data_IF_030259650314
#
_entry.id   IF_030259650314
#
_cell.length_a   1.000
_cell.length_b   1.000
_cell.length_c   1.000
_cell.angle_alpha   90.00
_cell.angle_beta   90.00
_cell.angle_gamma   90.00
#
_symmetry.space_group_name_H-M   'P 1'
#
loop_
_entity.id
_entity.type
_entity.pdbx_description
1 polymer ?
#
# COMPACT_ATOMS: atom_id res chain seq x y z
N UNK A 1 6.11 -20.86 11.45
CA UNK A 1 6.21 -19.42 12.26
C UNK A 1 7.96 -19.78 11.32
N UNK A 2 8.26 -18.80 10.64
CA UNK A 2 9.30 -18.12 9.99
C UNK A 2 9.48 -16.65 10.03
N UNK A 3 10.79 -16.03 10.79
CA UNK A 3 11.41 -15.06 10.82
C UNK A 3 12.20 -14.44 10.42
N UNK A 4 12.07 -13.95 8.98
CA UNK A 4 12.89 -13.28 7.92
C UNK A 4 13.35 -12.20 8.72
N UNK A 5 14.87 -12.30 9.19
CA UNK A 5 15.24 -10.88 9.68
C UNK A 5 16.60 -10.66 9.03
N UNK A 6 15.96 -9.66 8.08
CA UNK A 6 16.72 -8.76 7.41
C UNK A 6 17.76 -7.56 7.92
N UNK A 7 19.01 -7.65 8.22
CA UNK A 7 19.55 -6.39 8.93
C UNK A 7 19.00 -5.32 9.54
N UNK A 8 18.42 -5.62 10.42
CA UNK A 8 17.87 -4.74 11.35
C UNK A 8 15.90 -4.08 11.33
N UNK A 9 15.74 -5.16 10.66
CA UNK A 9 14.60 -4.81 10.23
C UNK A 9 13.89 -6.23 9.89
N UNK A 10 12.60 -5.91 11.48
CA UNK A 10 11.83 -7.42 11.53
C UNK A 10 10.87 -7.06 10.98
N UNK A 11 10.73 -9.01 10.32
CA UNK A 11 9.40 -8.72 9.24
C UNK A 11 8.40 -10.17 10.09
N UNK A 12 7.35 -10.30 10.54
CA UNK A 12 6.95 -11.40 11.12
C UNK A 12 5.38 -12.02 10.05
N UNK A 13 6.34 -13.23 9.81
CA UNK A 13 5.43 -14.37 8.94
C UNK A 13 4.68 -15.12 10.09
N UNK A 14 3.67 -14.58 10.41
CA UNK A 14 2.78 -15.49 11.85
C UNK A 14 2.11 -16.87 11.00
N UNK A 15 2.16 -18.11 11.51
CA UNK A 15 1.65 -19.13 11.40
C UNK A 15 0.34 -19.04 12.21
N UNK A 16 -1.01 -19.17 11.82
CA UNK A 16 -2.56 -19.09 12.59
C UNK A 16 -1.87 -20.67 13.14
N UNK A 17 -2.14 -21.22 14.51
CA UNK A 17 -2.57 -22.46 14.88
C UNK A 17 -4.11 -22.50 15.49
N UNK A 18 -4.59 -23.94 14.95
CA UNK A 18 -5.82 -23.99 14.86
C UNK A 18 -5.84 -24.22 16.39
N UNK A 19 -6.90 -22.86 17.06
CA UNK A 19 -7.57 -23.16 18.47
C UNK A 19 -8.67 -23.95 18.46
N UNK A 20 -8.48 -25.24 19.37
CA UNK A 20 -9.51 -26.60 19.50
C UNK A 20 -10.28 -25.57 20.70
N UNK A 21 -11.74 -25.50 20.39
CA UNK A 21 -12.55 -25.65 21.82
C UNK A 21 -11.91 -26.78 22.81
N UNK A 22 -11.76 -26.10 24.14
CA UNK A 22 -11.59 -27.62 25.01
C UNK A 22 -12.67 -28.38 25.24
N UNK A 23 -13.57 -28.15 25.40
CA UNK A 23 -15.06 -28.98 25.55
C UNK A 23 -15.23 -29.73 24.27
N UNK A 24 -15.60 -29.09 23.32
CA UNK A 24 -15.85 -29.97 21.85
C UNK A 24 -15.12 -30.69 21.10
N UNK A 25 -13.72 -30.36 21.28
CA UNK A 25 -12.20 -30.35 20.18
C UNK A 25 -12.21 -29.97 19.20
N UNK A 26 -13.44 -29.46 18.96
CA UNK A 26 -13.97 -28.58 17.14
C UNK A 26 -12.84 -27.17 17.02
N UNK A 27 -12.25 -27.15 16.28
CA UNK A 27 -11.71 -25.50 15.72
C UNK A 27 -12.67 -24.61 15.99
N UNK A 28 -12.55 -23.93 16.58
CA UNK A 28 -13.30 -22.61 16.83
C UNK A 28 -13.08 -20.90 16.45
N UNK A 29 -11.57 -20.85 16.85
CA UNK A 29 -10.67 -19.89 16.04
C UNK A 29 -9.25 -20.49 15.82
N UNK A 30 -9.08 -19.25 14.39
CA UNK A 30 -7.41 -19.53 14.14
C UNK A 30 -6.90 -18.21 14.99
N UNK A 31 -5.89 -18.71 15.59
CA UNK A 31 -4.73 -17.26 16.35
C UNK A 31 -3.82 -17.68 16.26
N UNK A 32 -2.93 -16.52 16.34
CA UNK A 32 -1.31 -17.00 16.27
C UNK A 32 -0.62 -17.72 17.58
N UNK A 33 0.38 -18.35 17.25
CA UNK A 33 0.54 -19.22 18.21
C UNK A 33 1.36 -18.00 19.43
N UNK A 34 1.72 -18.67 20.50
CA UNK A 34 2.22 -17.83 21.48
C UNK A 34 3.18 -16.77 21.05
N UNK A 35 4.29 -17.48 20.42
CA UNK A 35 5.48 -16.39 20.21
C UNK A 35 4.83 -15.50 19.01
N UNK A 36 3.91 -15.73 17.75
CA UNK A 36 3.08 -14.75 16.84
C UNK A 36 2.39 -14.22 17.97
N UNK A 37 1.40 -13.86 19.02
CA UNK A 37 0.87 -13.70 19.91
C UNK A 37 1.68 -12.19 20.40
N UNK A 38 2.85 -13.22 20.84
CA UNK A 38 3.87 -11.68 21.20
C UNK A 38 4.87 -10.76 20.50
N UNK A 39 4.95 -10.98 19.43
CA UNK A 39 4.92 -10.01 18.21
C UNK A 39 3.95 -9.01 18.18
N UNK A 40 2.30 -9.65 17.73
CA UNK A 40 1.51 -8.42 17.69
C UNK A 40 1.41 -8.02 18.84
N UNK A 41 1.74 -8.18 19.93
CA UNK A 41 1.42 -7.27 21.26
C UNK A 41 2.78 -6.35 21.31
N UNK A 42 3.70 -6.45 20.87
CA UNK A 42 5.04 -5.88 21.12
C UNK A 42 5.49 -5.25 19.87
N UNK A 43 4.84 -5.20 18.59
CA UNK A 43 5.41 -4.57 17.75
C UNK A 43 3.67 -4.15 16.64
N UNK A 44 3.04 -3.80 17.36
CA UNK A 44 1.93 -3.16 16.39
C UNK A 44 1.97 -2.67 15.20
N UNK A 45 2.82 -2.03 14.85
CA UNK A 45 3.30 -1.62 13.26
C UNK A 45 3.98 -2.55 12.69
N UNK A 46 4.21 -3.42 13.27
CA UNK A 46 5.20 -4.46 12.29
C UNK A 46 4.05 -5.12 11.20
N UNK A 47 4.89 -5.03 9.98
CA UNK A 47 3.83 -5.88 8.45
C UNK A 47 3.89 -7.31 9.01
N UNK A 48 2.69 -7.58 9.79
CA UNK A 48 2.33 -9.15 9.86
C UNK A 48 1.65 -9.93 8.09
N UNK A 49 2.07 -11.30 8.14
CA UNK A 49 1.05 -11.78 7.21
C UNK A 49 0.88 -13.32 7.80
N UNK A 50 -0.43 -13.71 7.17
CA UNK A 50 -0.74 -15.02 7.84
C UNK A 50 -0.64 -15.92 6.41
N UNK A 51 0.62 -16.85 6.79
CA UNK A 51 1.61 -17.97 6.04
C UNK A 51 0.36 -18.82 4.88
N UNK A 52 -0.57 -18.98 6.01
CA UNK A 52 -2.17 -19.87 4.98
C UNK A 52 -2.84 -19.04 4.05
N UNK A 53 -2.47 -17.69 4.15
CA UNK A 53 -2.80 -16.86 3.15
C UNK A 53 -2.29 -16.52 1.92
N UNK A 54 -1.04 -17.15 1.89
CA UNK A 54 0.72 -16.90 0.34
C UNK A 54 -0.31 -16.86 -0.70
N UNK A 55 -1.05 -17.71 -0.55
CA UNK A 55 -2.34 -18.55 -1.95
C UNK A 55 -3.20 -17.20 -2.75
N UNK A 56 -3.58 -16.62 -1.91
CA UNK A 56 -4.42 -15.40 -1.94
C UNK A 56 -3.59 -13.47 -2.70
N UNK A 57 -3.61 -13.70 -3.94
CA UNK A 57 -2.70 -12.60 -4.58
C UNK A 57 -3.52 -11.65 -4.12
N UNK A 58 -4.62 -11.18 -3.79
CA UNK A 58 -4.89 -9.95 -3.40
C UNK A 58 -4.22 -9.70 -1.82
N UNK A 59 -4.25 -10.57 -1.34
CA UNK A 59 -3.69 -10.70 0.22
C UNK A 59 -2.19 -10.43 0.58
N UNK A 60 -1.75 -11.30 -0.63
CA UNK A 60 -0.09 -11.06 -0.82
C UNK A 60 0.33 -9.48 -1.41
N UNK A 61 -0.57 -9.23 -2.23
CA UNK A 61 0.01 -7.40 -3.42
C UNK A 61 -0.49 -6.51 -1.54
N UNK A 62 -1.49 -7.01 -0.59
CA UNK A 62 -1.61 -5.84 0.15
C UNK A 62 -0.25 -6.07 1.38
N UNK A 63 0.10 -7.08 1.86
CA UNK A 63 0.63 -7.17 2.16
C UNK A 63 1.95 -6.76 1.88
N UNK A 64 2.72 -7.23 0.43
CA UNK A 64 3.91 -6.60 0.07
C UNK A 64 3.65 -4.91 0.46
N UNK A 65 2.61 -4.91 -0.33
CA UNK A 65 2.97 -3.00 -0.58
C UNK A 65 3.32 -2.43 0.77
N UNK A 66 2.50 -2.88 2.17
CA UNK A 66 2.63 -2.59 3.28
C UNK A 66 4.38 -3.03 4.04
N UNK A 67 4.62 -3.72 3.51
CA UNK A 67 5.89 -4.43 4.17
C UNK A 67 7.51 -3.33 3.58
N UNK A 68 7.61 -3.46 2.12
CA UNK A 68 7.75 -2.39 1.16
C UNK A 68 8.12 -1.07 1.65
N UNK A 69 6.68 -0.35 2.32
CA UNK A 69 6.60 0.78 2.83
C UNK A 69 6.87 0.99 4.01
N UNK A 70 7.36 -0.33 4.98
CA UNK A 70 7.37 0.05 5.99
C UNK A 70 8.84 0.09 6.30
N UNK A 71 9.37 -0.82 5.27
CA UNK A 71 10.79 -1.02 5.37
C UNK A 71 11.46 0.12 4.64
N UNK A 72 11.01 1.06 3.64
CA UNK A 72 11.58 2.11 3.30
C UNK A 72 11.40 3.25 4.11
N UNK A 73 10.49 3.48 4.97
CA UNK A 73 10.29 4.37 5.85
C UNK A 73 10.88 4.28 6.97
N UNK A 74 11.49 3.06 7.39
CA UNK A 74 12.33 2.93 8.22
C UNK A 74 14.10 3.43 8.22
N UNK A 75 14.55 2.92 6.51
CA UNK A 75 15.37 2.86 6.24
C UNK A 75 15.60 4.52 6.26
N UNK A 76 14.70 5.04 5.39
CA UNK A 76 15.27 6.39 4.55
C UNK A 76 14.66 7.61 5.02
N UNK A 77 14.00 7.18 6.20
CA UNK A 77 12.95 8.68 6.75
C UNK A 77 13.91 8.67 8.40
N UNK A 78 15.13 10.11 8.41
CA UNK A 78 15.43 10.67 9.30
C UNK A 78 15.14 11.88 9.79
N UNK A 79 15.28 12.46 8.86
CA UNK A 79 14.89 14.09 8.99
C UNK A 79 13.00 14.28 8.19
N UNK A 80 12.94 15.77 8.31
CA UNK A 80 11.72 16.45 8.05
C UNK A 80 11.66 16.21 6.41
N UNK A 81 12.58 16.33 6.07
CA UNK A 81 12.77 16.36 4.67
C UNK A 81 13.01 15.19 3.92
N UNK A 82 13.16 13.85 4.41
CA UNK A 82 12.85 12.53 4.08
C UNK A 82 11.37 12.39 3.95
N UNK A 83 11.05 12.70 5.29
CA UNK A 83 9.49 12.37 5.54
C UNK A 83 8.37 12.89 4.58
N UNK A 84 8.80 14.20 4.22
CA UNK A 84 8.02 14.87 3.19
C UNK A 84 8.86 14.37 1.94
N UNK A 85 9.62 13.73 1.09
CA UNK A 85 10.13 12.77 0.19
C UNK A 85 9.20 11.76 -0.07
N UNK A 86 9.21 10.68 1.34
CA UNK A 86 8.60 9.77 1.23
C UNK A 86 6.97 10.10 1.11
N UNK A 87 6.65 10.99 1.83
CA UNK A 87 5.28 11.37 1.22
C UNK A 87 4.69 11.21 -0.02
N UNK A 88 5.59 12.50 -0.67
CA UNK A 88 5.12 12.64 -1.85
C UNK A 88 5.71 11.79 -2.68
N UNK A 89 6.11 10.54 -2.51
CA UNK A 89 6.42 9.21 -3.50
C UNK A 89 5.35 8.29 -3.62
N UNK A 90 4.76 8.23 -1.86
CA UNK A 90 3.48 7.51 -2.11
C UNK A 90 2.07 8.11 -2.22
N UNK A 91 1.91 9.43 -2.47
CA UNK A 91 1.14 9.98 -2.55
C UNK A 91 -0.27 9.57 -2.74
N UNK A 92 -0.13 8.69 -4.25
CA UNK A 92 -1.16 8.41 -4.75
C UNK A 92 -1.72 6.76 -4.66
N UNK A 93 -0.22 6.03 -3.95
CA UNK A 93 -0.75 4.72 -3.41
C UNK A 93 -1.63 5.47 -2.46
N UNK A 94 -1.68 5.93 -1.23
CA UNK A 94 -2.27 6.59 -0.15
C UNK A 94 -3.24 6.87 -0.54
N UNK A 95 -3.21 7.82 -1.57
CA UNK A 95 -4.98 8.18 -2.00
C UNK A 95 -5.66 7.54 -2.27
N UNK A 96 -4.87 6.18 -2.73
CA UNK A 96 -6.05 5.18 -3.30
C UNK A 96 -6.79 4.20 -2.29
N UNK A 97 -6.02 3.71 -0.88
CA UNK A 97 -6.47 3.64 0.28
C UNK A 97 -7.53 4.60 0.62
N UNK A 98 -6.92 5.88 1.29
CA UNK A 98 -8.36 7.03 1.77
C UNK A 98 -7.15 8.23 1.31
N UNK A 99 -8.16 9.45 0.88
CA UNK A 99 -8.15 10.35 0.41
C UNK A 99 -7.52 11.71 1.52
N UNK A 100 -8.44 11.50 2.53
CA UNK A 100 -8.85 12.20 3.63
C UNK A 100 -7.40 12.10 4.42
N UNK A 101 -6.82 10.52 5.16
CA UNK A 101 -6.22 10.15 5.65
C UNK A 101 -4.82 10.66 4.70
N UNK A 102 -4.34 10.28 3.57
CA UNK A 102 -3.82 10.94 2.89
C UNK A 102 -3.12 12.91 3.40
N UNK A 103 -4.48 12.96 3.00
CA UNK A 103 -4.08 14.09 3.69
C UNK A 103 -3.72 15.24 5.00
N UNK A 104 -4.66 14.02 5.76
CA UNK A 104 -4.00 14.54 6.94
C UNK A 104 -2.42 13.93 7.08
N UNK A 105 -1.92 12.96 6.44
CA UNK A 105 -0.30 12.68 6.61
C UNK A 105 0.47 13.45 5.72
N UNK A 106 0.17 14.01 5.10
CA UNK A 106 0.38 15.12 4.02
C UNK A 106 0.69 16.69 5.12
N UNK A 107 -0.36 17.01 5.97
CA UNK A 107 0.03 18.14 7.05
C UNK A 107 1.13 17.64 7.71
N UNK A 108 0.70 16.38 8.24
CA UNK A 108 2.29 15.97 9.32
C UNK A 108 3.44 16.03 8.69
N UNK A 109 3.60 15.93 7.62
CA UNK A 109 5.00 15.64 7.04
C UNK A 109 5.77 17.23 6.72
N UNK A 110 4.02 17.83 6.12
CA UNK A 110 4.70 19.42 5.60
C UNK A 110 5.04 19.87 7.39
N UNK A 111 4.59 19.86 8.02
CA UNK A 111 4.64 20.50 9.81
C UNK A 111 5.55 19.84 10.39
N UNK A 112 6.34 18.72 10.10
CA UNK A 112 7.80 18.30 10.55
C UNK A 112 6.84 17.82 11.91
N UNK A 113 6.05 17.08 12.01
CA UNK A 113 5.19 16.46 13.01
C UNK A 113 5.67 15.46 13.32
N UNK A 114 5.38 14.75 14.05
CA UNK A 114 6.04 13.31 15.06
C UNK A 114 6.26 11.65 13.87
N UNK A 115 7.50 11.34 13.77
CA UNK A 115 7.22 10.31 12.32
C UNK A 115 7.08 9.22 13.14
N UNK A 116 6.46 8.81 14.33
CA UNK A 116 5.80 7.45 15.03
C UNK A 116 4.43 7.26 14.73
N UNK A 117 3.91 8.75 15.32
CA UNK A 117 2.40 9.14 14.70
C UNK A 117 2.56 8.98 12.89
N UNK A 118 3.33 9.44 12.26
CA UNK A 118 3.00 9.40 10.65
C UNK A 118 3.27 7.61 10.75
N UNK A 119 3.98 6.58 11.12
CA UNK A 119 4.58 5.49 10.83
C UNK A 119 2.88 4.49 11.71
N UNK A 120 2.53 5.29 12.16
CA UNK A 120 1.11 4.14 12.89
C UNK A 120 0.08 4.72 11.71
N UNK A 121 -0.15 5.85 11.44
CA UNK A 121 -1.55 6.56 10.34
C UNK A 121 -0.79 5.50 9.19
N UNK A 122 -0.07 5.91 7.99
CA UNK A 122 1.58 4.17 8.15
C UNK A 122 0.06 2.99 7.96
N UNK A 123 0.56 2.26 8.57
CA UNK A 123 0.82 1.09 8.46
C UNK A 123 -0.86 0.72 8.85
N UNK A 124 -1.53 1.65 9.72
CA UNK A 124 -3.15 1.36 9.80
C UNK A 124 -3.45 1.50 8.20
N UNK A 125 -3.22 2.77 7.37
CA UNK A 125 -4.11 2.52 6.41
C UNK A 125 -3.58 1.26 5.48
N UNK A 126 -1.93 1.41 5.51
CA UNK A 126 -2.03 0.44 4.45
C UNK A 126 -2.54 -1.06 4.53
N UNK A 127 -2.91 -1.26 6.17
CA UNK A 127 -3.76 -2.50 6.46
C UNK A 127 -5.67 -2.41 6.17
N UNK A 128 -5.83 -1.15 5.81
CA UNK A 128 -7.49 -0.67 5.44
C UNK A 128 -7.55 -1.61 3.75
N UNK A 129 -9.07 -1.79 3.22
CA UNK A 129 -9.04 -2.13 2.15
C UNK A 129 -9.00 -1.07 1.33
N UNK A 130 -8.38 -1.12 0.14
CA UNK A 130 -8.38 -0.43 -1.17
C UNK A 130 -9.63 -0.09 -1.11
N UNK A 131 -9.65 1.24 -1.78
CA UNK A 131 -11.56 1.43 -2.65
C UNK A 131 -11.28 1.27 -3.89
N UNK A 132 -11.79 0.92 -4.44
CA UNK A 132 -11.71 0.97 -5.85
C UNK A 132 -12.29 2.83 -6.48
N UNK A 133 -13.30 2.99 -5.74
CA UNK A 133 -13.41 4.73 -6.04
C UNK A 133 -12.01 5.68 -6.17
N UNK A 134 -11.52 5.54 -5.03
CA UNK A 134 -10.16 5.98 -4.52
C UNK A 134 -9.16 6.03 -4.97
N UNK A 135 -8.89 4.89 -5.71
CA UNK A 135 -7.85 4.25 -7.13
C UNK A 135 -8.43 4.99 -8.74
N UNK A 136 -9.91 4.97 -8.89
CA UNK A 136 -10.05 5.77 -10.20
C UNK A 136 -9.85 7.08 -9.88
N UNK A 137 -10.11 7.87 -8.81
CA UNK A 137 -9.60 9.39 -7.98
C UNK A 137 -8.27 9.20 -8.29
N UNK A 138 -7.52 8.61 -8.02
CA UNK A 138 -5.79 8.53 -8.11
C UNK A 138 -5.22 8.63 -9.54
N UNK A 139 -6.07 7.91 -10.52
CA UNK A 139 -5.67 7.34 -11.93
C UNK A 139 -5.91 9.36 -12.01
N UNK A 140 -7.34 9.48 -11.95
CA UNK A 140 -7.85 10.97 -13.00
C UNK A 140 -6.68 11.66 -12.29
N UNK A 141 -5.97 12.20 -11.44
CA UNK A 141 -4.97 13.29 -10.42
C UNK A 141 -3.91 13.24 -11.35
N UNK A 142 -3.59 11.42 -11.47
CA UNK A 142 -2.38 11.29 -12.37
C UNK A 142 -2.79 11.53 -14.19
N UNK A 143 -3.31 11.50 -13.86
CA UNK A 143 -4.41 11.68 -16.01
C UNK A 143 -3.78 13.38 -16.09
N UNK A 144 -4.14 13.69 -15.32
CA UNK A 144 -4.26 15.39 -15.03
C UNK A 144 -2.61 16.16 -15.31
N UNK A 145 -1.30 15.50 -14.92
CA UNK A 145 -0.50 16.00 -15.55
C UNK A 145 0.39 15.45 -17.29
N UNK A 146 -0.80 14.97 -17.72
CA UNK A 146 -0.70 14.30 -19.54
C UNK A 146 -1.49 15.00 -19.64
N UNK A 147 -2.50 15.73 -19.38
CA UNK A 147 -3.32 16.67 -20.23
C UNK A 147 -2.85 17.70 -21.35
N UNK A 148 -1.34 17.68 -21.36
CA UNK A 148 -1.14 18.58 -22.44
C UNK A 148 -0.30 18.16 -23.24
N UNK A 149 -0.16 16.68 -22.92
CA UNK A 149 1.13 15.79 -23.91
C UNK A 149 -0.03 14.60 -24.10
N UNK A 150 -1.43 14.51 -24.17
CA UNK A 150 -2.40 14.16 -25.30
C UNK A 150 -3.69 14.66 -25.19
N UNK A 151 -3.98 14.32 -26.61
CA UNK A 151 -4.48 14.77 -27.62
C UNK A 151 -6.37 14.53 -27.36
N UNK A 152 -6.87 14.96 -27.60
CA UNK A 152 -8.20 14.69 -27.39
C UNK A 152 -8.77 13.33 -27.06
N UNK A 153 -8.27 12.52 -28.36
CA UNK A 153 -8.63 10.41 -28.44
C UNK A 153 -8.09 9.74 -27.68
N UNK A 154 -6.93 10.20 -27.19
CA UNK A 154 -6.10 9.67 -26.05
C UNK A 154 -6.88 9.48 -24.64
N UNK A 155 -6.82 10.76 -24.59
CA UNK A 155 -7.94 11.22 -23.54
C UNK A 155 -9.09 10.33 -22.86
N UNK A 156 -10.40 10.24 -24.07
CA UNK A 156 -11.27 9.33 -24.53
C UNK A 156 -10.69 8.49 -23.88
N UNK A 157 -10.29 8.01 -24.95
CA UNK A 157 -9.63 6.29 -25.08
C UNK A 157 -9.34 5.80 -23.31
N UNK A 158 -8.30 6.51 -22.65
CA UNK A 158 -7.87 7.09 -20.88
C UNK A 158 -9.40 6.83 -20.34
N UNK A 159 -10.32 7.71 -20.67
CA UNK A 159 -11.28 7.83 -19.61
C UNK A 159 -12.13 6.56 -19.76
N UNK A 160 -12.32 5.99 -20.86
CA UNK A 160 -13.30 4.58 -21.40
C UNK A 160 -12.32 3.52 -20.77
N UNK A 161 -11.44 3.37 -20.56
CA UNK A 161 -10.29 2.11 -19.61
C UNK A 161 -10.77 3.04 -18.36
N UNK A 162 -11.05 4.13 -18.22
CA UNK A 162 -11.22 3.86 -16.34
C UNK A 162 -12.68 3.75 -16.17
N UNK A 163 -13.55 3.85 -16.89
CA UNK A 163 -15.01 4.04 -16.84
C UNK A 163 -14.98 2.04 -16.98
N UNK A 164 -14.48 1.68 -17.85
CA UNK A 164 -14.82 0.42 -18.05
C UNK A 164 -14.16 -0.49 -16.50
N UNK A 165 -12.75 -0.35 -16.24
CA UNK A 165 -12.52 -0.64 -15.22
C UNK A 165 -13.16 0.09 -13.95
N UNK A 166 -14.14 1.19 -13.73
CA UNK A 166 -15.39 1.33 -12.89
C UNK A 166 -16.25 0.62 -12.57
N UNK A 167 -16.39 -0.43 -13.95
CA UNK A 167 -17.74 -1.38 -13.58
C UNK A 167 -17.59 -2.84 -13.51
N UNK A 168 -16.33 -3.01 -13.94
CA UNK A 168 -15.85 -4.66 -13.51
C UNK A 168 -16.08 -4.88 -11.93
N UNK A 169 -16.18 -6.31 -11.46
CA UNK A 169 -16.17 -7.01 -10.57
C UNK A 169 -14.54 -7.28 -10.20
N UNK A 170 -13.97 -7.13 -10.65
CA UNK A 170 -12.64 -7.34 -10.48
C UNK A 170 -11.81 -6.27 -10.17
N UNK A 171 -10.67 -6.88 -9.68
CA UNK A 171 -9.32 -5.44 -9.44
C UNK A 171 -8.22 -5.35 -10.68
N UNK A 172 -8.72 -5.93 -11.19
CA UNK A 172 -7.51 -5.42 -12.67
C UNK A 172 -7.26 -4.29 -13.11
N UNK A 173 -6.62 -3.32 -12.83
CA UNK A 173 -6.52 -2.32 -13.17
C UNK A 173 -5.58 -2.22 -15.05
N UNK A 174 -6.02 -2.33 -15.77
CA UNK A 174 -5.77 -1.57 -17.19
C UNK A 174 -4.69 -0.43 -17.39
N UNK A 175 -5.78 -0.01 -16.42
CA UNK A 175 -5.67 1.59 -16.91
C UNK A 175 -3.95 1.94 -16.13
N UNK A 176 -3.39 1.58 -15.36
CA UNK A 176 -2.28 1.09 -14.55
C UNK A 176 -0.90 1.50 -15.58
N UNK A 177 -1.00 -0.35 -16.71
CA UNK A 177 0.25 -0.43 -17.55
C UNK A 177 0.57 0.86 -18.20
N UNK A 178 -1.06 1.33 -18.94
CA UNK A 178 -0.63 2.71 -20.12
C UNK A 178 -0.65 3.69 -19.33
N UNK A 179 -0.74 4.27 -18.50
CA UNK A 179 -0.94 5.32 -17.51
C UNK A 179 0.72 5.30 -17.03
N UNK A 180 1.48 4.39 -16.62
CA UNK A 180 2.71 3.95 -16.50
C UNK A 180 3.65 4.53 -17.86
N UNK A 181 3.54 3.72 -18.83
CA UNK A 181 4.01 3.78 -20.67
C UNK A 181 4.25 5.20 -20.63
N UNK A 182 2.79 5.99 -20.57
CA UNK A 182 2.48 7.22 -21.16
C UNK A 182 3.53 8.33 -20.09
N UNK A 183 3.43 7.96 -18.48
CA UNK A 183 4.27 8.57 -17.67
C UNK A 183 5.99 8.80 -18.17
N UNK A 184 6.21 7.73 -19.03
CA UNK A 184 7.46 7.94 -19.47
C UNK A 184 7.57 7.82 -20.74
N UNK A 185 6.88 7.34 -21.40
CA UNK A 185 6.64 8.09 -22.97
C UNK A 185 7.11 10.05 -22.65
N UNK A 186 6.40 10.39 -22.02
CA UNK A 186 6.37 12.03 -21.92
C UNK A 186 7.65 12.08 -20.92
N UNK A 187 8.07 11.63 -19.73
CA UNK A 187 9.59 12.10 -19.03
C UNK A 187 8.46 12.50 -17.75
N UNK A 188 7.10 12.39 -17.39
CA UNK A 188 6.28 13.19 -16.26
C UNK A 188 7.19 12.85 -14.98
N UNK A 189 8.48 13.62 -14.83
CA UNK A 189 9.55 13.59 -13.42
C UNK A 189 8.90 13.35 -12.25
N UNK A 190 7.55 13.95 -11.80
CA UNK A 190 6.93 14.01 -10.81
C UNK A 190 5.98 12.80 -10.79
N UNK A 191 5.77 12.11 -11.55
CA UNK A 191 4.98 10.47 -11.80
C UNK A 191 5.79 9.56 -11.30
N UNK A 192 6.86 9.45 -12.51
CA UNK A 192 7.99 8.56 -12.25
C UNK A 192 8.62 8.55 -10.84
N UNK A 193 8.34 8.90 -9.80
CA UNK A 193 8.84 8.77 -8.38
C UNK A 193 7.63 7.96 -8.20
N UNK A 194 6.79 7.70 -8.22
CA UNK A 194 5.41 7.78 -7.46
C UNK A 194 5.25 5.88 -7.07
N UNK A 195 5.68 5.45 -6.00
CA UNK A 195 5.30 4.33 -5.89
C UNK A 195 3.71 3.14 -6.05
N UNK A 196 2.99 4.36 -6.64
CA UNK A 196 1.50 3.85 -6.91
C UNK A 196 1.59 2.44 -8.13
N UNK A 197 2.64 2.72 -9.18
CA UNK A 197 3.37 1.66 -10.28
C UNK A 197 3.97 0.79 -9.85
N UNK A 198 4.90 0.76 -9.06
CA UNK A 198 5.94 0.22 -8.26
C UNK A 198 6.13 -0.01 -7.04
N UNK A 199 4.71 -0.54 -6.49
CA UNK A 199 5.03 -0.28 -4.88
C UNK A 199 6.17 -1.55 -4.05
N UNK A 200 6.23 -2.29 -4.85
CA UNK A 200 7.48 -3.37 -4.43
C UNK A 200 8.44 -3.52 -5.79
N UNK A 201 8.93 -3.99 -5.07
CA UNK A 201 10.01 -4.99 -6.27
C UNK A 201 9.32 -6.22 -6.98
N UNK A 202 9.43 -6.35 -8.73
CA UNK A 202 8.22 -7.46 -9.09
C UNK A 202 10.13 -8.40 -9.44
#
# INVERSE_FOLDING_TARGET
MELFFSQNHLVVVVERVKHRNQETGIPDKFEAGVFGQFFIDNFPHTPIFDSGRLHDEQQRHIFLNKLFAYFRFRQNVKTVGDLQAFHKEYKYLLMGYNQNTMREMGRIAANGGDFNIYLEKLMTLLSSRISKKNIINSLYHMMGYLKKDLDLSDKEHIHSLIEDYSKQNSYENKVEPILNFLIEKYDIAYLKEQRFFNPYPK
#
